data_IF_253483446225
#
_entry.id   IF_253483446225
#
_cell.length_a   1.000
_cell.length_b   1.000
_cell.length_c   1.000
_cell.angle_alpha   90.00
_cell.angle_beta   90.00
_cell.angle_gamma   90.00
#
_symmetry.space_group_name_H-M   'P 1'
#
loop_
_entity.id
_entity.type
_entity.pdbx_description
1 polymer ?
#
# COMPACT_ATOMS: atom_id res chain seq x y z
N UNK A 1 13.79 -12.04 11.53
CA UNK A 1 13.03 -11.21 11.13
C UNK A 1 11.84 -12.13 10.25
N UNK A 2 10.52 -12.43 10.95
CA UNK A 2 9.67 -13.28 10.37
C UNK A 2 9.16 -12.71 9.26
N UNK A 3 8.97 -12.71 7.92
CA UNK A 3 8.17 -12.52 7.09
C UNK A 3 7.07 -13.37 7.29
N UNK A 4 5.44 -12.47 7.51
CA UNK A 4 3.93 -12.88 7.66
C UNK A 4 3.62 -12.96 5.76
N UNK A 5 3.80 -13.86 4.94
CA UNK A 5 3.50 -13.68 3.81
C UNK A 5 1.64 -13.68 3.80
N UNK A 6 1.01 -12.75 3.52
CA UNK A 6 -0.49 -13.17 3.80
C UNK A 6 -0.94 -12.26 2.10
N UNK A 7 -1.49 -14.13 1.32
CA UNK A 7 -2.41 -13.86 0.42
C UNK A 7 -3.01 -14.90 0.49
N UNK A 8 -4.53 -15.09 -0.40
CA UNK A 8 -5.57 -13.83 -0.30
C UNK A 8 -6.66 -14.25 0.26
N UNK A 9 -7.43 -12.72 0.39
CA UNK A 9 -9.11 -13.11 0.98
C UNK A 9 -8.83 -12.64 2.41
N UNK A 10 -9.50 -11.66 2.89
CA UNK A 10 -9.84 -11.49 3.85
C UNK A 10 -8.89 -10.51 4.74
N UNK A 11 -8.94 -8.97 4.78
CA UNK A 11 -8.93 -8.27 5.55
C UNK A 11 -7.75 -8.36 6.60
N UNK A 12 -6.67 -8.19 6.56
CA UNK A 12 -5.87 -8.05 7.76
C UNK A 12 -5.99 -6.79 8.31
N UNK A 13 -7.54 -6.52 9.23
CA UNK A 13 -7.93 -5.47 10.59
C UNK A 13 -6.81 -6.16 11.46
N UNK A 14 -5.67 -4.52 11.80
CA UNK A 14 -5.30 -4.81 13.09
C UNK A 14 -6.54 -4.12 13.65
N UNK A 15 -6.36 -4.12 14.85
CA UNK A 15 -6.91 -3.54 15.86
C UNK A 15 -6.99 -2.02 15.31
N UNK A 16 -5.94 -1.63 15.13
CA UNK A 16 -6.05 -0.10 15.09
C UNK A 16 -6.88 -0.01 13.31
N UNK A 17 -6.83 -0.45 12.83
CA UNK A 17 -7.08 -0.46 11.31
C UNK A 17 -8.92 -0.04 11.62
N UNK A 18 -9.27 -0.80 12.40
CA UNK A 18 -10.84 -1.39 12.53
C UNK A 18 -11.51 -0.25 13.09
N UNK A 19 -10.40 0.39 14.34
CA UNK A 19 -10.96 1.69 14.80
C UNK A 19 -10.61 2.96 14.04
N UNK A 20 -9.88 2.80 12.59
CA UNK A 20 -9.86 4.22 11.75
C UNK A 20 -10.76 3.81 10.43
N UNK A 21 -11.17 2.85 10.16
CA UNK A 21 -12.47 2.62 9.67
C UNK A 21 -13.54 3.29 10.02
N UNK A 22 -14.14 3.00 11.02
CA UNK A 22 -15.35 3.44 11.56
C UNK A 22 -14.89 4.91 11.92
N UNK A 23 -13.55 5.53 12.09
CA UNK A 23 -13.88 6.93 11.79
C UNK A 23 -13.93 8.37 10.33
N UNK A 24 -13.04 7.35 9.54
CA UNK A 24 -13.33 7.79 8.05
C UNK A 24 -14.22 7.64 6.96
N UNK A 25 -15.62 7.42 7.68
CA UNK A 25 -16.47 7.23 7.21
C UNK A 25 -16.20 6.46 5.81
N UNK A 26 -16.24 5.45 5.93
CA UNK A 26 -16.20 3.54 4.63
C UNK A 26 -17.25 4.23 3.96
N UNK A 27 -16.87 4.31 2.41
CA UNK A 27 -17.61 4.18 1.41
C UNK A 27 -17.39 3.23 0.31
N UNK A 28 -18.72 1.43 0.01
CA UNK A 28 -18.36 0.95 -0.45
C UNK A 28 -17.89 0.73 -2.28
N UNK A 29 -18.14 2.32 -2.46
CA UNK A 29 -17.76 2.76 -4.11
C UNK A 29 -16.58 2.98 -4.31
N UNK A 30 -15.41 2.96 -3.55
CA UNK A 30 -14.48 3.54 -3.64
C UNK A 30 -13.58 1.88 -3.60
N UNK A 31 -12.26 1.74 -3.80
CA UNK A 31 -11.34 0.27 -3.82
C UNK A 31 -11.27 -0.02 -2.52
N UNK A 32 -10.90 -1.17 -2.12
CA UNK A 32 -10.19 -1.25 -1.02
C UNK A 32 -9.51 -0.38 -0.23
N UNK A 33 -9.59 0.29 0.95
CA UNK A 33 -9.11 1.24 1.76
C UNK A 33 -7.23 0.74 1.76
N UNK A 34 -6.54 1.56 1.39
CA UNK A 34 -4.87 1.09 1.86
C UNK A 34 -4.48 2.29 2.58
N UNK A 35 -3.91 2.42 3.88
CA UNK A 35 -3.96 3.14 4.97
C UNK A 35 -2.52 3.45 4.71
N UNK A 36 -1.23 4.47 4.11
CA UNK A 36 0.05 4.12 4.42
C UNK A 36 0.60 5.33 5.43
N UNK A 37 1.33 5.50 6.56
CA UNK A 37 1.67 6.26 7.33
C UNK A 37 3.49 6.14 7.28
N UNK A 38 3.54 7.49 6.38
CA UNK A 38 5.70 7.77 5.91
C UNK A 38 6.04 7.30 7.19
N UNK A 39 5.83 8.19 8.41
CA UNK A 39 6.30 8.37 9.82
C UNK A 39 6.41 6.65 10.60
N UNK A 40 5.94 6.17 10.29
CA UNK A 40 6.32 4.60 10.95
C UNK A 40 7.11 3.99 10.38
N UNK A 41 8.22 3.67 10.99
CA UNK A 41 9.60 3.25 10.31
C UNK A 41 9.86 1.55 10.59
N UNK A 42 8.77 1.23 11.41
CA UNK A 42 8.66 -0.08 11.36
C UNK A 42 7.96 -0.49 10.65
N UNK A 43 6.97 -0.60 9.50
CA UNK A 43 6.37 -1.41 8.81
C UNK A 43 5.93 -0.42 7.84
N UNK A 44 5.94 -1.18 6.58
CA UNK A 44 5.47 -0.76 5.36
C UNK A 44 4.69 -1.87 4.76
N UNK A 45 3.93 -0.94 4.12
CA UNK A 45 2.59 -1.97 3.78
C UNK A 45 2.75 -2.19 2.32
N UNK A 46 2.66 -3.61 2.03
CA UNK A 46 2.99 -3.45 -0.02
C UNK A 46 1.70 -4.95 -0.07
N UNK A 47 0.86 -3.82 -1.30
CA UNK A 47 -0.50 -4.39 -1.81
C UNK A 47 0.35 -5.03 -3.06
N UNK A 48 -0.07 -6.40 -3.27
CA UNK A 48 0.27 -7.55 -4.65
C UNK A 48 -1.34 -7.65 -4.95
N UNK A 49 -1.52 -7.79 -5.75
CA UNK A 49 -2.95 -7.91 -6.55
C UNK A 49 -2.63 -7.85 -7.87
N UNK A 50 -3.14 -8.45 -8.81
CA UNK A 50 -3.47 -8.83 -10.33
C UNK A 50 -4.72 -7.61 -10.77
N UNK A 51 -5.76 -7.25 -9.83
CA UNK A 51 -6.39 -6.07 -10.15
C UNK A 51 -6.46 -4.60 -9.66
N UNK A 52 -4.99 -4.75 -9.27
CA UNK A 52 -4.01 -2.97 -9.16
C UNK A 52 -3.70 -2.67 -10.83
N UNK A 53 -4.56 -0.95 -10.89
CA UNK A 53 -4.58 -0.85 -11.96
C UNK A 53 -3.57 0.66 -11.86
N UNK A 54 -2.94 1.42 -12.48
CA UNK A 54 -2.64 2.52 -12.93
C UNK A 54 -3.70 3.63 -12.95
N UNK A 55 -4.66 3.03 -13.59
CA UNK A 55 -5.85 4.18 -13.62
C UNK A 55 -7.01 3.82 -12.40
N UNK A 56 -7.23 5.16 -11.88
CA UNK A 56 -7.39 5.20 -10.37
C UNK A 56 -9.30 4.76 -10.51
N UNK A 57 -9.81 4.81 -11.27
CA UNK A 57 -11.01 4.54 -11.66
C UNK A 57 -11.82 3.30 -11.53
N UNK A 58 -10.85 2.26 -12.15
CA UNK A 58 -11.06 0.57 -12.04
C UNK A 58 -9.53 -0.50 -12.14
N UNK A 59 -8.85 0.37 -10.51
CA UNK A 59 -8.01 0.40 -9.41
C UNK A 59 -8.96 -1.06 -8.33
N UNK A 60 -8.50 -1.24 -7.51
CA UNK A 60 -9.19 -2.84 -6.34
C UNK A 60 -8.86 -1.98 -5.12
N UNK A 61 -7.74 -0.88 -5.26
CA UNK A 61 -7.57 -0.03 -3.78
C UNK A 61 -7.58 1.25 -4.13
N UNK A 62 -7.83 1.55 -3.06
CA UNK A 62 -7.97 3.53 -2.60
C UNK A 62 -6.94 3.79 -1.55
N UNK A 63 -6.02 3.81 -2.13
CA UNK A 63 -4.83 4.62 -1.05
C UNK A 63 -5.01 5.54 -1.18
N UNK A 64 -4.48 5.97 0.79
CA UNK A 64 -4.44 7.02 1.55
C UNK A 64 -2.96 7.37 1.88
N UNK A 65 -2.67 8.34 2.15
CA UNK A 65 -1.14 8.36 2.82
C UNK A 65 -1.05 9.46 3.84
N UNK A 66 -1.18 9.62 5.30
CA UNK A 66 -1.01 10.48 6.72
C UNK A 66 -0.15 11.66 5.97
N UNK A 67 -0.50 12.89 6.63
CA UNK A 67 0.63 14.54 6.04
C UNK A 67 1.33 14.25 7.64
N UNK A 68 1.15 13.19 8.54
CA UNK A 68 2.51 14.31 9.65
C UNK A 68 2.58 13.05 10.90
N UNK A 69 3.29 12.77 11.67
CA UNK A 69 3.71 11.68 12.79
C UNK A 69 2.35 11.88 13.88
N UNK A 70 1.24 10.72 13.28
CA UNK A 70 0.45 10.64 14.75
C UNK A 70 -1.11 11.43 14.25
N UNK A 71 -1.30 11.79 13.21
CA UNK A 71 -1.80 12.46 12.01
C UNK A 71 -3.00 11.24 11.91
N UNK A 72 -4.72 11.91 12.06
CA UNK A 72 -5.57 11.47 11.85
C UNK A 72 -6.35 11.67 10.50
N UNK A 73 -5.30 12.83 10.02
CA UNK A 73 -5.41 13.13 8.26
C UNK A 73 -4.63 12.70 7.36
N UNK A 74 -5.59 11.56 6.60
CA UNK A 74 -4.68 10.77 5.60
C UNK A 74 -5.48 11.91 3.84
N UNK A 75 -4.61 12.33 3.19
CA UNK A 75 -4.90 12.25 1.61
C UNK A 75 -4.74 11.24 0.82
N UNK A 76 -6.44 11.48 -0.12
CA UNK A 76 -6.12 10.29 -1.20
C UNK A 76 -4.92 10.56 -2.12
N UNK A 77 -4.43 9.17 -2.77
CA UNK A 77 -2.87 9.96 -3.33
C UNK A 77 -3.78 8.67 -4.90
N UNK A 78 -2.89 8.96 -6.59
CA UNK A 78 -3.13 8.31 -7.06
C UNK A 78 -2.23 7.16 -7.07
N UNK A 79 -2.81 5.53 -7.58
CA UNK A 79 -2.68 4.87 -7.47
C UNK A 79 -0.98 4.58 -8.43
N UNK A 80 -0.97 5.82 -9.00
CA UNK A 80 0.18 5.75 -9.59
C UNK A 80 1.54 6.41 -9.19
N UNK A 81 1.00 7.02 -7.83
CA UNK A 81 2.13 8.13 -6.48
C UNK A 81 2.78 6.40 -6.13
N UNK A 82 2.39 5.29 -5.89
CA UNK A 82 2.72 3.98 -4.80
C UNK A 82 3.01 2.83 -5.78
N UNK A 83 2.75 3.33 -7.01
CA UNK A 83 3.04 1.69 -7.76
C UNK A 83 4.59 1.60 -7.85
N UNK A 84 5.12 0.11 -7.86
CA UNK A 84 6.45 -0.38 -7.57
C UNK A 84 6.91 0.18 -6.04
N UNK A 85 6.15 1.02 -5.39
CA UNK A 85 6.52 1.10 -3.74
C UNK A 85 5.66 0.52 -2.78
N UNK A 86 4.14 0.65 -2.61
CA UNK A 86 3.43 0.20 -1.49
C UNK A 86 2.29 -0.72 -2.79
N UNK A 87 2.48 -0.67 -3.75
CA UNK A 87 1.57 -1.18 -5.00
C UNK A 87 2.06 -1.90 -6.07
N UNK A 88 1.90 -3.09 -6.45
CA UNK A 88 2.36 -4.26 -7.22
C UNK A 88 1.16 -5.04 -8.04
N UNK A 89 0.83 -4.81 -9.82
CA UNK A 89 0.24 -5.54 -10.73
C UNK A 89 1.23 -6.38 -10.62
N UNK A 90 0.14 -7.86 -10.63
CA UNK A 90 0.40 -9.10 -10.30
C UNK A 90 0.73 -9.55 -12.16
N UNK A 91 2.11 -9.72 -12.51
CA UNK A 91 2.02 -10.54 -13.76
C UNK A 91 1.69 -11.84 -12.99
N UNK A 92 0.62 -12.27 -13.25
CA UNK A 92 0.20 -13.86 -13.57
C UNK A 92 0.55 -14.55 -14.10
N UNK A 93 1.06 -15.14 -15.34
CA UNK A 93 1.96 -15.83 -15.86
C UNK A 93 3.58 -15.71 -15.50
N UNK A 94 4.57 -14.71 -15.13
CA UNK A 94 5.45 -14.47 -14.72
C UNK A 94 5.31 -15.12 -13.47
N UNK A 95 4.75 -14.93 -12.52
CA UNK A 95 4.26 -15.47 -11.01
C UNK A 95 4.28 -16.78 -10.75
N UNK A 96 3.50 -16.97 -12.22
CA UNK A 96 3.22 -18.98 -11.94
C UNK A 96 4.66 -19.30 -12.56
N UNK A 97 5.79 -19.10 -13.33
CA UNK A 97 6.58 -19.43 -14.17
C UNK A 97 7.80 -19.35 -13.03
N UNK A 98 7.85 -18.37 -12.43
CA UNK A 98 8.89 -17.98 -11.18
C UNK A 98 8.38 -17.95 -9.89
N UNK A 99 9.24 -19.15 -9.28
CA UNK A 99 9.31 -19.21 -7.57
C UNK A 99 9.16 -17.42 -6.87
N UNK A 100 10.56 -17.30 -7.31
CA UNK A 100 10.60 -15.99 -6.72
C UNK A 100 10.38 -14.55 -7.22
N UNK A 101 9.33 -14.60 -8.01
CA UNK A 101 8.57 -13.47 -8.46
C UNK A 101 8.24 -12.32 -7.40
N UNK A 102 7.75 -13.13 -6.23
CA UNK A 102 6.98 -12.25 -5.05
C UNK A 102 8.11 -11.23 -4.36
N UNK A 103 9.63 -12.21 -4.53
CA UNK A 103 10.30 -12.04 -3.27
C UNK A 103 11.10 -10.55 -4.16
N UNK A 104 11.09 -10.44 -5.37
CA UNK A 104 11.66 -9.57 -6.29
C UNK A 104 10.68 -8.54 -6.13
N UNK A 105 9.11 -8.52 -6.23
CA UNK A 105 8.51 -7.42 -6.22
C UNK A 105 8.32 -6.80 -5.02
N UNK A 106 9.16 -7.51 -3.50
CA UNK A 106 8.87 -6.81 -2.49
C UNK A 106 10.40 -6.03 -2.35
N UNK A 107 11.19 -6.70 -2.68
CA UNK A 107 12.74 -6.02 -3.11
C UNK A 107 12.73 -4.87 -3.28
N UNK A 108 12.04 -5.12 -4.65
CA UNK A 108 12.02 -3.53 -5.45
C UNK A 108 10.91 -2.54 -4.59
N UNK A 109 9.91 -2.29 -3.97
CA UNK A 109 9.23 -1.96 -2.99
C UNK A 109 9.89 -1.44 -2.32
N UNK A 110 11.07 -2.76 -1.68
CA UNK A 110 11.66 -1.77 -0.64
C UNK A 110 12.81 -0.55 -0.76
N UNK A 111 13.51 -1.19 -1.72
CA UNK A 111 14.47 -0.15 -2.76
C UNK A 111 13.30 1.47 -3.05
N UNK A 112 12.59 0.92 -3.27
CA UNK A 112 11.68 2.39 -3.88
C UNK A 112 10.90 3.11 -2.92
N UNK A 113 10.81 1.99 -1.63
CA UNK A 113 9.85 2.96 -0.40
C UNK A 113 10.73 4.52 0.15
N UNK A 114 12.34 3.42 0.06
CA UNK A 114 13.20 4.78 1.18
C UNK A 114 13.46 6.04 0.12
N UNK A 115 13.20 5.84 -1.23
CA UNK A 115 13.69 6.89 -1.88
C UNK A 115 12.00 7.86 -1.73
N UNK A 116 11.46 7.17 -2.22
CA UNK A 116 9.76 7.68 -1.44
C UNK A 116 9.61 8.50 0.14
N UNK A 117 10.41 8.02 1.22
CA UNK A 117 10.37 8.16 2.24
C UNK A 117 11.42 9.70 2.34
N UNK A 118 12.07 9.58 1.42
CA UNK A 118 12.78 10.97 0.90
C UNK A 118 12.08 12.04 0.59
N UNK A 119 11.60 11.82 -0.18
CA UNK A 119 10.36 13.12 -1.17
C UNK A 119 9.04 13.65 -0.25
N UNK A 120 8.32 12.51 0.77
CA UNK A 120 7.78 12.80 1.48
C UNK A 120 8.48 13.93 2.74
N UNK A 121 9.89 13.52 3.21
CA UNK A 121 10.21 14.34 4.62
C UNK A 121 10.69 15.69 3.90
N UNK A 122 11.11 15.74 2.36
CA UNK A 122 11.19 17.42 1.80
C UNK A 122 10.01 18.24 1.32
N UNK A 123 8.59 17.26 1.36
CA UNK A 123 7.42 17.84 1.18
C UNK A 123 6.95 18.85 2.22
N UNK A 124 7.54 18.42 3.92
CA UNK A 124 7.14 19.08 5.32
C UNK A 124 7.78 20.33 5.58
N UNK A 125 6.62 21.48 6.01
CA UNK A 125 7.80 22.64 6.01
C UNK A 125 8.53 22.95 7.28
#
# INVERSE_FOLDING_TARGET
GGWRLLQPCSLQLSRSLCSRCARNQFSSLGGKPLWIDPHDWSVQHICIDDNIRLDDSDTIVHPQVFSGQGSSCARTVPTAELYDVCLVQTDLLEAIADPSYFCRCVKRCEENYERYLATCAESSP
#
